data_IF_040383964178
#
_entry.id   IF_040383964178
#
_cell.length_a   1.000
_cell.length_b   1.000
_cell.length_c   1.000
_cell.angle_alpha   90.00
_cell.angle_beta   90.00
_cell.angle_gamma   90.00
#
_symmetry.space_group_name_H-M   'P 1'
#
loop_
_entity.id
_entity.type
_entity.pdbx_description
1 polymer ?
#
# COMPACT_ATOMS: atom_id res chain seq x y z
N UNK A 1 12.79 -20.22 -18.39
CA UNK A 1 12.34 -21.26 -19.47
C UNK A 1 10.70 -21.65 -19.04
N UNK A 2 10.33 -22.04 -17.64
CA UNK A 2 9.26 -21.86 -16.87
C UNK A 2 8.05 -20.69 -17.02
N UNK A 3 8.37 -19.28 -16.90
CA UNK A 3 7.92 -18.17 -16.88
C UNK A 3 7.43 -17.58 -17.97
N UNK A 4 8.72 -18.08 -19.36
CA UNK A 4 8.09 -17.39 -20.83
C UNK A 4 7.01 -18.86 -21.58
N UNK A 5 7.36 -19.98 -20.97
CA UNK A 5 6.36 -20.90 -21.57
C UNK A 5 4.70 -20.46 -21.06
N UNK A 6 4.95 -19.45 -19.64
CA UNK A 6 4.01 -19.10 -18.77
C UNK A 6 2.90 -17.88 -20.03
N UNK A 7 4.01 -17.46 -20.04
CA UNK A 7 3.58 -15.65 -21.11
C UNK A 7 3.13 -15.92 -22.11
N UNK A 8 3.69 -17.40 -23.20
CA UNK A 8 3.25 -17.93 -24.15
C UNK A 8 1.95 -18.31 -23.93
N UNK A 9 1.75 -19.25 -23.26
CA UNK A 9 0.35 -19.80 -22.88
C UNK A 9 -0.89 -18.40 -22.67
N UNK A 10 -0.21 -17.56 -21.69
CA UNK A 10 -1.42 -15.96 -21.63
C UNK A 10 -1.67 -15.40 -23.29
N UNK A 11 -0.55 -15.59 -24.08
CA UNK A 11 -1.09 -15.22 -25.45
C UNK A 11 -1.88 -15.89 -26.55
N UNK A 12 -1.67 -17.45 -26.39
CA UNK A 12 -2.26 -18.23 -27.38
C UNK A 12 -2.67 -19.09 -26.96
N UNK A 13 -2.81 -19.44 -25.72
CA UNK A 13 -3.90 -20.31 -24.88
C UNK A 13 -5.43 -20.03 -24.75
N UNK A 14 -6.24 -21.37 -24.50
CA UNK A 14 -7.80 -21.33 -24.28
C UNK A 14 -7.73 -20.34 -22.80
N UNK A 15 -8.99 -20.10 -22.11
CA UNK A 15 -9.56 -19.81 -20.98
C UNK A 15 -8.67 -20.84 -19.79
N UNK A 16 -9.12 -21.88 -20.15
CA UNK A 16 -9.04 -23.31 -19.13
C UNK A 16 -7.63 -23.60 -19.13
N UNK A 17 -7.04 -23.49 -20.15
CA UNK A 17 -5.38 -23.66 -20.08
C UNK A 17 -4.80 -22.50 -19.20
N UNK A 18 -5.22 -21.37 -19.41
CA UNK A 18 -4.95 -20.16 -18.30
C UNK A 18 -5.53 -20.07 -17.17
N UNK A 19 -6.19 -20.53 -16.58
CA UNK A 19 -6.78 -20.65 -14.95
C UNK A 19 -6.09 -22.08 -14.57
N UNK A 20 -5.96 -23.27 -15.24
CA UNK A 20 -4.88 -23.82 -14.63
C UNK A 20 -3.64 -23.25 -14.43
N UNK A 21 -2.85 -22.68 -15.30
CA UNK A 21 -1.71 -22.16 -15.39
C UNK A 21 -1.85 -21.01 -14.09
N UNK A 22 -2.84 -20.51 -13.90
CA UNK A 22 -3.40 -19.48 -12.23
C UNK A 22 -2.80 -20.15 -11.01
N UNK A 23 -3.06 -21.80 -11.08
CA UNK A 23 -2.85 -22.12 -9.60
C UNK A 23 -1.04 -22.29 -9.81
N UNK A 24 -0.35 -22.96 -10.78
CA UNK A 24 1.41 -22.82 -10.67
C UNK A 24 1.92 -21.42 -10.48
N UNK A 25 1.00 -20.33 -10.74
CA UNK A 25 1.62 -18.90 -10.77
C UNK A 25 1.36 -18.51 -9.22
N UNK A 26 0.00 -19.29 -8.77
CA UNK A 26 0.45 -19.15 -7.11
C UNK A 26 1.44 -19.68 -6.00
N UNK A 27 1.41 -20.98 -6.84
CA UNK A 27 2.79 -21.38 -6.18
C UNK A 27 4.26 -21.18 -6.46
N UNK A 28 4.59 -20.88 -7.83
CA UNK A 28 5.58 -19.76 -7.90
C UNK A 28 5.90 -18.62 -6.65
N UNK A 29 4.34 -17.92 -6.80
CA UNK A 29 4.46 -16.77 -5.77
C UNK A 29 4.95 -16.78 -4.56
N UNK A 30 4.27 -18.39 -3.26
CA UNK A 30 4.93 -18.51 -2.74
C UNK A 30 6.12 -18.81 -2.59
N UNK A 31 6.66 -19.36 -3.13
CA UNK A 31 8.69 -19.82 -3.64
C UNK A 31 9.05 -18.25 -3.52
N UNK A 32 8.40 -17.19 -4.14
CA UNK A 32 8.91 -16.25 -4.57
C UNK A 32 9.24 -15.16 -2.92
N UNK A 33 8.31 -15.36 -2.20
CA UNK A 33 8.22 -15.21 -0.90
C UNK A 33 9.48 -15.48 -0.10
N UNK A 34 10.24 -16.76 -0.30
CA UNK A 34 11.23 -17.46 0.43
C UNK A 34 12.59 -16.92 -0.40
N UNK A 35 12.27 -16.77 -1.74
CA UNK A 35 13.43 -16.57 -2.24
C UNK A 35 13.93 -15.04 -3.31
N UNK A 36 13.32 -13.89 -1.93
CA UNK A 36 13.24 -12.46 -2.17
C UNK A 36 14.15 -11.88 -3.30
N UNK A 37 15.37 -12.45 -3.22
CA UNK A 37 16.61 -11.95 -3.92
C UNK A 37 16.72 -12.48 -5.64
N UNK A 38 15.91 -13.55 -5.80
CA UNK A 38 15.90 -12.99 -7.46
C UNK A 38 15.12 -12.60 -7.98
N UNK A 39 15.69 -11.24 -8.46
CA UNK A 39 15.15 -10.25 -9.09
C UNK A 39 14.70 -10.83 -10.49
N UNK A 40 15.40 -11.28 -11.30
CA UNK A 40 14.81 -11.78 -12.52
C UNK A 40 13.17 -12.51 -12.48
N UNK A 41 13.34 -13.47 -11.89
CA UNK A 41 12.15 -14.59 -11.62
C UNK A 41 11.19 -13.77 -11.12
N UNK A 42 10.63 -12.82 -9.81
CA UNK A 42 10.16 -11.48 -9.34
C UNK A 42 9.97 -10.84 -10.62
N UNK A 43 10.95 -10.11 -11.57
CA UNK A 43 10.35 -9.47 -12.46
C UNK A 43 9.01 -10.42 -13.88
N UNK A 44 9.44 -11.13 -13.74
CA UNK A 44 8.94 -11.98 -14.67
C UNK A 44 7.63 -12.10 -14.38
N UNK A 45 7.31 -12.61 -13.15
CA UNK A 45 6.36 -12.93 -12.37
C UNK A 45 5.03 -12.14 -12.22
N UNK A 46 5.99 -10.61 -12.05
CA UNK A 46 5.02 -9.48 -11.88
C UNK A 46 4.50 -9.24 -13.31
N UNK A 47 5.34 -9.44 -14.36
CA UNK A 47 5.03 -9.11 -15.54
C UNK A 47 4.08 -10.00 -16.24
N UNK A 48 3.80 -11.11 -15.68
CA UNK A 48 2.70 -12.22 -16.26
C UNK A 48 1.58 -11.78 -15.47
N UNK A 49 1.57 -11.18 -13.88
CA UNK A 49 0.40 -11.39 -13.35
C UNK A 49 0.33 -9.88 -13.98
N UNK A 50 0.89 -8.43 -14.32
CA UNK A 50 0.18 -7.77 -14.80
C UNK A 50 -0.34 -7.62 -16.03
N UNK A 51 0.03 -8.72 -17.01
CA UNK A 51 -0.80 -8.96 -18.31
C UNK A 51 -2.03 -9.41 -18.23
N UNK A 52 -1.82 -10.22 -17.38
CA UNK A 52 -2.95 -10.67 -16.83
C UNK A 52 -4.52 -9.93 -16.50
N UNK A 53 -4.49 -8.69 -15.84
CA UNK A 53 -5.00 -8.12 -15.64
C UNK A 53 -5.92 -7.18 -16.95
N UNK A 54 -5.52 -7.47 -17.75
CA UNK A 54 -5.96 -7.09 -19.25
C UNK A 54 -6.65 -7.76 -19.96
N UNK A 55 -6.78 -9.21 -18.81
CA UNK A 55 -7.49 -10.72 -19.95
C UNK A 55 -8.67 -10.03 -19.98
N UNK A 56 -9.57 -10.92 -21.13
CA UNK A 56 -11.01 -10.59 -21.30
C UNK A 56 -11.95 -10.93 -20.31
N UNK A 57 -11.32 -12.33 -20.20
CA UNK A 57 -12.54 -13.23 -18.80
C UNK A 57 -12.24 -12.04 -17.51
N UNK A 58 -13.55 -12.13 -16.85
CA UNK A 58 -13.48 -11.47 -15.70
C UNK A 58 -12.73 -11.82 -14.25
N UNK A 59 -13.10 -13.70 -14.42
CA UNK A 59 -12.21 -14.17 -13.39
C UNK A 59 -11.25 -14.08 -13.50
N UNK A 60 -10.47 -14.59 -14.57
CA UNK A 60 -8.60 -14.21 -14.95
C UNK A 60 -8.49 -13.17 -14.31
N UNK A 61 -8.64 -11.91 -14.71
CA UNK A 61 -8.48 -10.85 -14.03
C UNK A 61 -8.51 -10.33 -12.87
N UNK A 62 -9.59 -11.11 -12.14
CA UNK A 62 -9.73 -11.39 -11.19
C UNK A 62 -8.76 -11.95 -9.89
N UNK A 63 -8.95 -13.28 -10.06
CA UNK A 63 -7.44 -13.57 -9.62
C UNK A 63 -5.86 -13.46 -9.60
N UNK A 64 -6.01 -12.97 -10.88
CA UNK A 64 -4.90 -12.29 -11.06
C UNK A 64 -4.19 -10.84 -10.42
N UNK A 65 -5.60 -10.26 -9.86
CA UNK A 65 -5.29 -8.86 -9.09
C UNK A 65 -4.92 -9.27 -7.85
N UNK A 66 -5.40 -10.31 -7.09
CA UNK A 66 -5.53 -10.78 -5.87
C UNK A 66 -3.80 -11.31 -5.62
N UNK A 67 -3.24 -12.21 -6.87
CA UNK A 67 -2.21 -12.76 -6.86
C UNK A 67 -1.34 -11.63 -6.96
N UNK A 68 -1.56 -11.03 -7.84
CA UNK A 68 -0.79 -9.29 -7.65
C UNK A 68 -0.26 -9.08 -6.29
N UNK A 69 -1.63 -8.83 -5.38
CA UNK A 69 -1.81 -8.13 -4.59
C UNK A 69 -0.84 -8.92 -3.22
N UNK A 70 -0.91 -10.45 -3.18
CA UNK A 70 0.03 -11.36 -2.95
C UNK A 70 0.72 -10.89 -3.04
N UNK A 71 1.67 -11.09 -4.03
CA UNK A 71 3.13 -11.07 -4.74
C UNK A 71 4.09 -9.43 -3.99
N UNK A 72 2.92 -8.47 -4.30
CA UNK A 72 3.54 -7.15 -3.58
C UNK A 72 3.58 -7.32 -2.26
N UNK A 73 2.34 -7.71 -1.16
CA UNK A 73 2.47 -7.83 0.27
C UNK A 73 3.58 -8.35 0.57
N UNK A 74 4.60 -9.89 -0.16
CA UNK A 74 5.30 -10.58 0.92
C UNK A 74 4.24 -11.72 1.71
N UNK A 75 3.01 -11.71 1.18
CA UNK A 75 2.07 -12.57 2.36
C UNK A 75 0.58 -13.28 1.52
N UNK A 76 0.21 -14.11 1.74
CA UNK A 76 -0.99 -14.50 1.07
C UNK A 76 -1.63 -14.48 1.76
N UNK A 77 -1.61 -13.52 2.72
CA UNK A 77 -3.01 -13.28 3.73
C UNK A 77 -4.19 -12.58 3.07
N UNK A 78 -4.54 -12.04 1.74
CA UNK A 78 -5.45 -11.36 1.22
C UNK A 78 -6.09 -12.11 0.04
N UNK A 79 -5.39 -13.66 -0.25
CA UNK A 79 -6.28 -14.57 -1.24
C UNK A 79 -7.57 -15.17 -1.05
N UNK A 80 -7.75 -14.96 0.54
CA UNK A 80 -9.18 -15.70 0.80
C UNK A 80 -10.42 -14.14 0.68
N UNK A 81 -9.94 -13.27 1.51
CA UNK A 81 -10.23 -11.69 1.84
C UNK A 81 -9.58 -10.77 1.82
N UNK A 82 -9.54 -9.71 1.21
CA UNK A 82 -8.89 -8.73 1.09
C UNK A 82 -9.05 -7.95 2.43
N UNK A 83 -8.11 -7.50 2.79
CA UNK A 83 -8.11 -6.24 3.82
C UNK A 83 -8.70 -5.08 4.12
N UNK A 84 -9.28 -4.49 5.01
CA UNK A 84 -9.83 -3.68 5.39
C UNK A 84 -8.92 -2.54 5.68
N UNK A 85 -8.32 -1.70 4.79
CA UNK A 85 -7.44 -0.73 4.86
C UNK A 85 -7.67 0.26 6.22
N UNK A 86 -7.02 0.71 7.29
CA UNK A 86 -6.85 1.79 7.67
C UNK A 86 -6.25 2.65 7.81
N UNK A 87 -6.21 4.19 7.45
CA UNK A 87 -5.79 5.15 7.50
C UNK A 87 -4.83 5.67 8.14
N UNK A 88 -3.20 5.87 8.80
CA UNK A 88 -2.79 6.26 9.42
C UNK A 88 -1.60 6.96 9.24
N UNK A 89 -1.26 8.04 9.79
CA UNK A 89 -0.05 8.76 9.96
C UNK A 89 1.64 8.08 10.39
N UNK A 90 2.37 8.23 10.88
CA UNK A 90 3.51 8.38 11.35
C UNK A 90 3.68 9.39 12.76
N UNK A 91 4.04 8.69 13.83
CA UNK A 91 3.63 9.37 15.09
C UNK A 91 2.45 8.53 15.84
N UNK A 92 1.30 8.47 15.14
CA UNK A 92 0.22 7.75 15.45
C UNK A 92 0.24 6.50 16.40
N UNK A 93 -0.42 6.40 17.78
CA UNK A 93 -0.23 4.88 18.60
C UNK A 93 -0.74 3.51 17.65
N UNK A 94 0.44 2.81 17.88
CA UNK A 94 0.33 1.60 17.07
C UNK A 94 -0.29 0.54 17.86
N UNK A 95 -1.58 0.49 17.61
CA UNK A 95 -1.98 -0.88 18.63
C UNK A 95 -3.21 -1.47 18.55
N UNK A 96 -3.15 -2.74 18.22
CA UNK A 96 -3.67 -4.01 17.43
C UNK A 96 -4.58 -4.86 18.87
N UNK A 97 -6.10 -4.45 18.52
CA UNK A 97 -7.36 -4.73 19.40
C UNK A 97 -8.15 -5.72 18.55
N UNK A 98 -8.46 -7.00 19.02
CA UNK A 98 -9.47 -7.96 18.69
C UNK A 98 -10.20 -8.68 19.51
N UNK A 99 -10.65 -9.49 19.37
CA UNK A 99 -11.98 -9.78 20.09
C UNK A 99 -12.22 -11.80 19.35
N UNK A 100 -12.15 -12.19 20.73
CA UNK A 100 -12.06 -14.27 20.42
C UNK A 100 -13.19 -14.79 21.28
N UNK A 101 -14.16 -15.53 20.61
CA UNK A 101 -15.21 -16.51 21.21
C UNK A 101 -14.56 -17.83 21.69
N UNK A 102 -13.30 -17.88 21.82
CA UNK A 102 -12.39 -18.93 21.70
C UNK A 102 -11.63 -19.10 22.92
N UNK A 103 -10.67 -19.91 23.34
CA UNK A 103 -9.65 -20.45 24.12
C UNK A 103 -8.48 -19.56 23.42
N UNK A 104 -8.22 -18.82 24.40
CA UNK A 104 -6.64 -17.86 24.03
C UNK A 104 -5.30 -18.75 24.11
N UNK A 105 -5.37 -20.34 24.35
CA UNK A 105 -4.43 -21.06 24.23
C UNK A 105 -3.58 -20.81 22.62
N UNK A 106 -2.59 -20.61 22.74
CA UNK A 106 -1.35 -20.92 21.45
C UNK A 106 -1.87 -19.56 20.35
N UNK A 107 -2.70 -18.70 20.83
CA UNK A 107 -3.22 -17.93 20.05
C UNK A 107 -2.03 -16.66 19.88
N UNK A 108 -1.79 -15.81 18.96
CA UNK A 108 -0.44 -15.17 18.87
C UNK A 108 -0.89 -14.37 17.52
N UNK A 109 -0.63 -13.09 17.27
CA UNK A 109 -0.95 -12.19 16.50
C UNK A 109 0.69 -12.08 15.69
N UNK A 110 0.16 -12.00 14.00
CA UNK A 110 1.47 -11.90 13.24
C UNK A 110 1.39 -10.76 12.62
N UNK A 111 2.19 -9.87 12.25
CA UNK A 111 2.25 -8.74 12.25
C UNK A 111 3.69 -9.03 10.95
N UNK A 112 3.38 -8.70 9.49
CA UNK A 112 4.22 -8.11 9.01
C UNK A 112 4.09 -6.14 8.62
N UNK A 113 5.87 -5.96 8.53
CA UNK A 113 5.53 -4.28 9.07
C UNK A 113 6.91 -3.89 8.21
N UNK A 114 7.15 -2.75 7.66
CA UNK A 114 8.31 -2.37 7.48
C UNK A 114 9.38 -2.16 8.50
N UNK A 115 10.73 -2.68 8.40
CA UNK A 115 11.81 -2.92 9.36
C UNK A 115 11.58 -1.46 10.04
N UNK A 116 11.72 -1.77 11.64
CA UNK A 116 11.61 -0.62 12.44
C UNK A 116 13.04 -0.06 12.47
N UNK A 117 14.16 -0.82 11.74
CA UNK A 117 15.54 -0.42 11.67
C UNK A 117 15.51 0.41 10.34
N UNK A 118 15.63 1.84 10.32
CA UNK A 118 15.09 2.68 9.10
C UNK A 118 16.32 2.23 8.01
N UNK A 119 17.52 1.88 8.09
CA UNK A 119 18.50 1.31 6.94
C UNK A 119 17.89 0.42 6.33
N UNK A 120 17.23 -0.61 7.13
CA UNK A 120 16.50 -1.79 6.72
C UNK A 120 15.38 -1.68 5.56
N UNK A 121 15.42 -1.76 4.37
CA UNK A 121 14.85 -1.88 3.26
C UNK A 121 13.27 -2.91 3.28
N UNK A 122 13.45 -3.68 3.72
CA UNK A 122 13.17 -5.32 4.27
C UNK A 122 11.79 -4.56 5.01
N UNK A 123 10.50 -5.42 4.63
CA UNK A 123 9.76 -5.71 5.62
C UNK A 123 9.96 -7.37 6.43
N UNK A 124 9.64 -6.90 7.43
CA UNK A 124 9.61 -8.04 8.42
C UNK A 124 8.27 -8.99 9.16
N UNK A 125 8.29 -10.03 8.89
CA UNK A 125 7.01 -10.81 9.61
C UNK A 125 7.79 -10.71 11.37
N UNK A 126 6.93 -10.44 12.37
CA UNK A 126 6.92 -10.59 13.67
C UNK A 126 5.91 -11.55 14.50
N UNK A 127 6.34 -12.18 15.70
CA UNK A 127 5.10 -12.98 16.01
C UNK A 127 4.93 -12.11 17.42
N UNK A 128 4.03 -11.58 18.29
CA UNK A 128 3.22 -11.28 19.41
C UNK A 128 2.57 -12.20 19.91
N UNK A 129 2.60 -12.03 21.43
CA UNK A 129 1.64 -12.38 22.47
C UNK A 129 0.76 -11.55 22.66
N UNK A 130 -0.73 -11.63 22.68
CA UNK A 130 -1.60 -10.47 23.02
C UNK A 130 -1.86 -10.84 24.78
N UNK A 131 -1.96 -9.58 24.98
CA UNK A 131 -2.75 -9.02 26.34
C UNK A 131 -3.55 -9.84 26.82
N UNK A 132 -4.65 -10.50 27.57
CA UNK A 132 -5.71 -11.23 27.58
C UNK A 132 -7.07 -10.33 28.14
N UNK A 133 -7.82 -9.70 28.14
CA UNK A 133 -9.01 -9.17 29.18
C UNK A 133 -10.51 -10.26 28.83
N UNK A 134 -10.65 -11.02 29.36
CA UNK A 134 -12.29 -11.51 29.56
C UNK A 134 -13.17 -10.37 29.76
N UNK A 135 -14.08 -10.71 28.47
CA UNK A 135 -15.30 -9.29 28.19
C UNK A 135 -16.25 -10.05 28.61
N UNK A 136 -16.93 -9.83 29.85
CA UNK A 136 -18.04 -11.03 30.78
C UNK A 136 -18.46 -12.22 30.10
N UNK A 137 -18.66 -13.39 31.14
CA UNK A 137 -19.51 -14.73 30.58
C UNK A 137 -20.96 -14.06 29.72
N UNK A 138 -21.01 -15.17 28.87
CA UNK A 138 -21.77 -14.66 27.93
C UNK A 138 -23.41 -15.50 28.83
N UNK A 139 -24.32 -14.66 29.11
CA UNK A 139 -25.41 -15.70 29.96
C UNK A 139 -25.96 -16.17 29.38
N UNK A 140 -25.83 -17.07 28.36
CA UNK A 140 -26.45 -18.42 27.24
C UNK A 140 -25.94 -19.73 27.68
N UNK A 141 -24.70 -19.49 28.49
CA UNK A 141 -24.34 -20.51 29.90
C UNK A 141 -24.90 -20.98 30.83
N UNK A 142 -26.20 -20.01 31.52
CA UNK A 142 -26.52 -20.32 32.80
C UNK A 142 -27.74 -21.23 32.69
N UNK A 143 -28.54 -21.77 31.77
CA UNK A 143 -29.98 -22.16 31.72
C UNK A 143 -29.99 -23.48 30.79
N UNK A 144 -28.69 -23.99 30.55
CA UNK A 144 -28.81 -25.36 29.54
C UNK A 144 -27.20 -26.79 29.96
N UNK A 145 -27.34 -26.47 30.98
CA UNK A 145 -26.57 -27.62 31.73
C UNK A 145 -26.98 -29.11 31.76
N UNK A 146 -27.46 -29.59 30.60
CA UNK A 146 -27.55 -31.54 30.84
C UNK A 146 -26.04 -31.67 30.73
N UNK A 147 -25.74 -33.02 32.00
CA UNK A 147 -24.62 -33.21 32.04
C UNK A 147 -24.20 -34.37 30.73
N UNK A 148 -22.88 -34.07 30.28
CA UNK A 148 -22.10 -34.87 28.87
C UNK A 148 -21.33 -34.13 28.38
N UNK A 149 -20.32 -33.63 28.22
CA UNK A 149 -19.43 -33.25 27.56
C UNK A 149 -18.25 -32.17 28.05
N UNK A 150 -17.00 -32.10 28.05
CA UNK A 150 -16.24 -31.21 28.63
C UNK A 150 -15.84 -29.93 27.76
N UNK A 151 -16.65 -29.53 27.66
CA UNK A 151 -17.15 -28.42 26.95
C UNK A 151 -16.42 -27.23 27.49
N UNK A 152 -14.94 -26.68 27.09
CA UNK A 152 -13.98 -25.56 27.63
C UNK A 152 -15.37 -24.29 27.57
N UNK A 153 -15.45 -23.16 28.37
CA UNK A 153 -16.24 -22.63 28.79
C UNK A 153 -15.61 -21.44 27.52
N UNK A 154 -16.21 -21.84 26.91
CA UNK A 154 -16.58 -20.32 25.58
C UNK A 154 -16.38 -19.12 26.26
N UNK A 155 -15.58 -18.32 26.74
CA UNK A 155 -15.39 -16.97 27.26
C UNK A 155 -14.85 -16.06 25.77
N UNK A 156 -15.64 -14.78 26.04
CA UNK A 156 -15.53 -14.02 24.88
C UNK A 156 -13.72 -13.05 25.44
N UNK A 157 -13.21 -13.32 25.00
CA UNK A 157 -11.39 -12.30 25.08
C UNK A 157 -11.25 -11.55 24.10
N UNK A 158 -11.12 -10.43 24.71
CA UNK A 158 -10.77 -9.28 24.33
C UNK A 158 -8.90 -9.45 24.19
N UNK A 159 -8.10 -9.57 22.85
CA UNK A 159 -6.57 -9.30 22.61
C UNK A 159 -6.48 -8.23 22.58
N UNK A 160 -5.10 -7.62 22.66
CA UNK A 160 -4.40 -6.54 23.10
C UNK A 160 -3.04 -6.58 22.59
N UNK A 161 -2.41 -5.89 21.65
CA UNK A 161 -0.88 -5.89 21.13
C UNK A 161 -0.55 -4.22 20.91
N UNK A 162 0.56 -3.88 21.66
CA UNK A 162 0.77 -2.47 21.68
C UNK A 162 2.04 -2.49 21.31
N UNK A 163 2.25 -1.60 20.11
CA UNK A 163 3.82 -1.85 19.80
C UNK A 163 4.03 -0.24 19.81
N UNK A 164 3.74 0.48 20.63
CA UNK A 164 4.26 2.35 21.04
C UNK A 164 3.51 2.96 19.54
N UNK A 165 4.84 3.27 18.62
CA UNK A 165 3.72 4.47 18.01
C UNK A 165 4.18 3.77 16.51
N UNK A 166 3.52 3.89 15.38
CA UNK A 166 4.01 4.15 13.91
C UNK A 166 5.23 4.99 13.40
N UNK A 167 6.40 4.04 13.37
CA UNK A 167 7.95 5.45 13.05
C UNK A 167 7.88 5.48 11.47
N UNK A 168 6.91 4.10 10.68
CA UNK A 168 7.83 4.60 9.11
C UNK A 168 6.24 4.59 8.24
N UNK A 169 6.14 5.02 7.22
CA UNK A 169 5.52 5.19 6.15
C UNK A 169 5.25 3.93 5.35
N UNK A 170 4.47 3.23 5.19
CA UNK A 170 4.47 1.81 4.55
C UNK A 170 3.00 0.91 5.00
N UNK A 171 3.04 -0.34 4.68
CA UNK A 171 2.13 -0.93 4.72
C UNK A 171 2.28 -1.48 5.92
N UNK A 172 1.41 -2.15 6.80
CA UNK A 172 1.15 -3.01 8.40
C UNK A 172 0.33 -3.71 7.91
N UNK A 173 0.32 -4.97 8.06
CA UNK A 173 -0.40 -6.17 7.61
C UNK A 173 -0.53 -6.83 8.82
N UNK A 174 -1.70 -6.81 9.76
CA UNK A 174 -1.47 -7.99 10.43
C UNK A 174 -2.79 -9.21 10.60
N UNK A 175 -2.43 -10.27 10.78
CA UNK A 175 -3.08 -11.55 11.08
C UNK A 175 -3.36 -12.12 12.48
N UNK A 176 -4.12 -12.53 13.07
CA UNK A 176 -4.14 -13.66 14.23
C UNK A 176 -4.43 -15.19 13.87
N UNK A 177 -3.16 -15.61 14.44
CA UNK A 177 -2.91 -17.23 14.03
C UNK A 177 -2.99 -18.39 15.47
N UNK A 178 -3.64 -18.66 15.41
CA UNK A 178 -3.73 -20.20 16.53
C UNK A 178 -2.90 -21.36 16.23
N UNK A 179 -1.88 -21.40 17.11
CA UNK A 179 -0.40 -22.30 16.95
C UNK A 179 -1.46 -23.90 17.36
N UNK A 180 -0.69 -25.10 16.27
CA UNK A 180 -1.40 -26.76 16.31
C UNK A 180 -0.47 -27.10 16.45
N UNK A 181 0.14 -27.55 17.77
CA UNK A 181 1.22 -28.19 18.28
C UNK A 181 1.14 -29.68 17.50
N UNK A 182 -0.11 -30.29 17.43
CA UNK A 182 -0.20 -31.38 17.23
C UNK A 182 -0.07 -31.75 15.33
N UNK A 183 -0.28 -30.60 14.88
CA UNK A 183 0.45 -30.63 13.25
C UNK A 183 1.72 -30.18 13.12
N UNK A 184 2.01 -29.24 13.78
CA UNK A 184 3.81 -28.41 13.71
C UNK A 184 3.12 -27.30 12.44
N UNK A 185 1.78 -26.78 12.46
CA UNK A 185 1.31 -25.91 11.92
C UNK A 185 0.46 -24.47 12.85
N UNK A 186 0.50 -23.63 12.13
CA UNK A 186 -0.71 -22.27 12.63
C UNK A 186 -1.64 -22.21 12.03
N UNK A 187 -2.75 -22.24 12.38
CA UNK A 187 -4.49 -21.42 11.51
C UNK A 187 -4.48 -20.48 11.84
N UNK A 188 -5.49 -19.88 11.11
CA UNK A 188 -6.06 -18.50 11.14
C UNK A 188 -7.25 -18.51 12.10
N UNK A 189 -7.38 -17.61 12.45
CA UNK A 189 -8.53 -17.49 13.83
C UNK A 189 -9.20 -16.38 13.06
N UNK A 190 -11.00 -17.56 12.94
CA UNK A 190 -11.51 -16.82 12.28
C UNK A 190 -12.92 -16.19 12.98
N UNK A 191 -13.72 -14.85 12.96
CA UNK A 191 -14.56 -14.50 13.62
C UNK A 191 -16.12 -14.62 12.85
N UNK A 192 -17.19 -14.64 13.50
CA UNK A 192 -18.26 -14.86 12.52
C UNK A 192 -19.24 -13.55 12.45
N UNK A 193 -19.84 -13.37 11.20
CA UNK A 193 -20.28 -12.14 10.81
C UNK A 193 -21.43 -11.83 12.20
N UNK A 194 -21.70 -12.38 13.15
CA UNK A 194 -22.57 -11.75 14.30
C UNK A 194 -21.90 -11.63 14.71
N UNK A 195 -20.60 -11.76 15.39
CA UNK A 195 -19.68 -11.05 16.21
C UNK A 195 -19.54 -9.46 15.65
N UNK A 196 -19.55 -9.69 14.31
CA UNK A 196 -19.10 -8.13 13.81
C UNK A 196 -20.15 -7.01 14.09
N UNK A 197 -21.60 -7.35 14.00
CA UNK A 197 -23.21 -6.49 13.92
C UNK A 197 -22.80 -5.89 15.27
N UNK A 198 -22.75 -6.57 16.19
CA UNK A 198 -22.72 -6.21 17.86
C UNK A 198 -21.11 -5.60 17.88
N UNK A 199 -20.43 -4.82 16.88
CA UNK A 199 -19.28 -4.21 17.73
C UNK A 199 -19.80 -2.67 16.95
N UNK A 200 -20.49 -2.50 15.87
CA UNK A 200 -20.64 -1.30 14.54
C UNK A 200 -21.68 -0.35 14.82
N UNK A 201 -22.80 -0.98 15.95
CA UNK A 201 -23.97 -0.14 16.64
C UNK A 201 -23.83 1.21 17.33
N UNK A 202 -22.34 0.95 18.01
CA UNK A 202 -22.46 2.07 19.01
C UNK A 202 -21.69 2.90 18.64
N UNK A 203 -20.78 3.28 17.79
CA UNK A 203 -19.86 4.64 17.59
C UNK A 203 -18.44 4.31 15.83
N UNK A 204 -19.85 5.05 14.86
CA UNK A 204 -19.19 5.44 13.96
C UNK A 204 -17.87 6.58 13.54
N UNK A 205 -17.86 6.81 14.89
CA UNK A 205 -16.40 8.07 15.73
C UNK A 205 -15.15 6.96 15.80
N UNK A 206 -15.69 5.69 16.54
CA UNK A 206 -14.22 4.92 16.92
C UNK A 206 -14.11 3.90 16.22
N UNK A 207 -14.25 3.51 14.95
CA UNK A 207 -14.06 2.78 13.96
C UNK A 207 -12.44 2.86 13.30
N UNK A 208 -11.65 3.50 13.97
CA UNK A 208 -10.28 4.00 13.66
C UNK A 208 -9.71 3.19 14.36
N UNK A 209 -9.69 2.24 15.12
CA UNK A 209 -8.67 1.45 15.72
C UNK A 209 -9.24 -0.09 15.86
N UNK A 210 -10.02 -0.70 15.38
CA UNK A 210 -10.74 -1.92 15.74
C UNK A 210 -10.38 -2.63 14.74
N UNK A 211 -9.85 -3.61 14.81
CA UNK A 211 -9.39 -5.09 13.72
C UNK A 211 -10.79 -5.58 13.31
N UNK A 212 -12.10 -4.57 13.09
CA UNK A 212 -13.01 -5.21 13.07
C UNK A 212 -13.43 -5.57 11.47
N UNK A 213 -13.73 -6.70 10.96
CA UNK A 213 -14.01 -6.88 9.31
C UNK A 213 -14.77 -5.63 8.93
N UNK A 214 -14.50 -5.39 7.20
CA UNK A 214 -15.08 -4.58 6.74
C UNK A 214 -17.15 -4.92 6.78
N UNK A 215 -17.56 -3.73 6.75
CA UNK A 215 -18.80 -3.85 6.68
C UNK A 215 -19.14 -5.02 4.82
N UNK A 216 -20.09 -5.86 4.44
CA UNK A 216 -19.10 -6.39 3.81
C UNK A 216 -20.61 -5.94 2.19
N UNK A 217 -19.42 -5.94 1.17
CA UNK A 217 -20.27 -5.16 -0.11
C UNK A 217 -21.37 -5.78 -0.49
N UNK A 218 -22.61 -5.02 -0.65
CA UNK A 218 -24.20 -5.31 -0.82
C UNK A 218 -24.58 -6.99 -1.28
N UNK A 219 -23.64 -7.12 -2.48
CA UNK A 219 -23.96 -8.41 -3.35
C UNK A 219 -23.51 -9.41 -2.48
N UNK A 220 -23.06 -9.82 -1.34
CA UNK A 220 -23.12 -11.15 -0.69
C UNK A 220 -24.23 -11.44 0.48
N UNK A 221 -24.42 -12.73 -0.57
CA UNK A 221 -25.74 -13.33 0.29
C UNK A 221 -25.70 -13.79 1.65
N UNK A 222 -26.85 -13.26 2.60
CA UNK A 222 -27.50 -13.32 3.75
C UNK A 222 -27.39 -14.44 4.72
N UNK A 223 -27.28 -15.65 3.79
CA UNK A 223 -27.58 -17.05 4.39
C UNK A 223 -26.05 -17.63 4.64
N UNK A 224 -25.18 -17.24 3.87
CA UNK A 224 -24.04 -18.12 4.09
C UNK A 224 -23.29 -17.92 5.46
N UNK A 225 -23.01 -18.44 6.52
CA UNK A 225 -22.61 -18.43 7.88
C UNK A 225 -20.65 -18.45 7.75
N UNK A 226 -20.38 -17.27 6.88
CA UNK A 226 -19.23 -17.19 6.15
C UNK A 226 -18.05 -16.83 7.51
N UNK A 227 -17.45 -17.60 8.16
CA UNK A 227 -16.35 -17.09 8.78
C UNK A 227 -15.17 -16.02 8.40
N UNK A 228 -14.54 -15.41 8.56
CA UNK A 228 -13.79 -14.25 8.09
C UNK A 228 -12.65 -14.46 8.92
N UNK A 229 -11.51 -14.88 7.81
CA UNK A 229 -9.86 -14.53 8.70
C UNK A 229 -9.75 -12.86 9.74
N UNK A 230 -9.46 -12.97 10.62
CA UNK A 230 -9.00 -12.27 11.71
C UNK A 230 -7.51 -11.43 11.47
N UNK A 231 -7.82 -10.70 10.41
CA UNK A 231 -6.72 -9.76 9.87
C UNK A 231 -7.00 -8.38 9.66
N UNK A 232 -6.44 -7.66 9.29
CA UNK A 232 -6.43 -6.10 8.79
C UNK A 232 -4.90 -5.72 8.43
N UNK A 233 -5.11 -4.39 7.38
CA UNK A 233 -4.36 -3.85 7.10
C UNK A 233 -4.16 -1.96 7.51
N UNK A 234 -2.80 -1.74 8.12
CA UNK A 234 -3.12 -0.31 8.31
C UNK A 234 -1.88 0.53 6.96
N UNK A 235 -2.36 1.48 6.11
CA UNK A 235 -1.22 2.17 5.61
C UNK A 235 -0.91 3.11 6.20
N UNK A 236 0.15 3.63 6.16
CA UNK A 236 0.68 4.32 7.65
C UNK A 236 1.60 5.23 6.14
N UNK A 237 1.12 6.85 6.12
CA UNK A 237 1.37 7.47 5.65
C UNK A 237 2.67 8.89 6.54
N UNK A 238 3.17 9.73 5.87
CA UNK A 238 3.71 10.93 6.56
C UNK A 238 2.70 11.76 7.60
N UNK A 239 4.00 11.41 8.90
CA UNK A 239 3.10 12.92 9.29
C UNK A 239 2.52 13.71 8.96
N UNK A 240 1.50 14.78 9.31
CA UNK A 240 1.30 15.66 9.52
C UNK A 240 0.57 16.01 7.66
N UNK A 241 -0.13 15.06 7.17
CA UNK A 241 -0.37 14.73 5.77
C UNK A 241 -1.46 15.55 5.68
N UNK A 242 -2.48 15.79 6.43
CA UNK A 242 -3.90 16.65 6.72
C UNK A 242 -3.50 17.87 6.49
N UNK A 243 -2.48 18.31 7.12
CA UNK A 243 -1.60 19.71 7.17
C UNK A 243 -0.92 20.44 6.06
N UNK A 244 -0.57 19.37 5.03
CA UNK A 244 0.08 20.14 3.78
C UNK A 244 -0.85 21.20 3.08
N UNK A 245 0.30 22.11 2.78
CA UNK A 245 -0.66 22.91 1.88
C UNK A 245 0.24 23.06 0.35
N UNK A 246 -0.48 22.42 -0.47
CA UNK A 246 0.60 22.35 -2.06
C UNK A 246 0.49 24.06 -2.37
N UNK A 247 1.18 24.11 -3.06
CA UNK A 247 1.34 25.17 -4.15
C UNK A 247 2.22 24.85 -5.38
N UNK A 248 1.88 24.83 -6.73
CA UNK A 248 2.45 24.85 -8.03
C UNK A 248 2.86 26.05 -8.04
N UNK A 249 4.24 25.92 -8.48
CA UNK A 249 4.92 26.76 -8.99
C UNK A 249 5.30 26.50 -10.43
N UNK A 250 5.26 27.07 -11.47
CA UNK A 250 5.74 27.06 -12.83
C UNK A 250 7.15 27.55 -13.03
N UNK A 251 8.57 27.04 -13.02
CA UNK A 251 9.02 27.69 -12.76
C UNK A 251 10.15 28.64 -13.74
N UNK A 252 9.14 28.52 -15.53
CA UNK A 252 9.14 28.76 -16.38
C UNK A 252 8.60 30.44 -16.23
N UNK A 253 7.55 30.33 -15.90
CA UNK A 253 7.05 31.55 -15.49
C UNK A 253 6.68 32.56 -14.37
N UNK A 254 8.12 32.01 -13.51
CA UNK A 254 8.76 32.77 -12.18
C UNK A 254 9.23 34.02 -12.94
N UNK A 255 8.66 34.99 -12.85
CA UNK A 255 9.23 36.04 -13.25
C UNK A 255 9.80 36.81 -14.50
N UNK A 256 8.77 35.40 -15.53
CA UNK A 256 9.19 36.41 -16.99
C UNK A 256 8.98 37.16 -16.95
N UNK A 257 8.82 37.39 -17.95
CA UNK A 257 8.60 38.95 -18.66
C UNK A 257 8.33 38.82 -20.45
N UNK A 258 7.25 39.26 -20.08
CA UNK A 258 6.58 38.97 -21.70
C UNK A 258 6.80 40.82 -22.22
N UNK A 259 6.85 40.88 -23.39
CA UNK A 259 6.39 42.09 -24.39
C UNK A 259 5.58 42.09 -24.40
N UNK A 260 4.56 43.37 -24.03
CA UNK A 260 2.93 43.81 -23.66
C UNK A 260 2.19 43.87 -25.11
N UNK A 261 3.07 44.26 -26.16
CA UNK A 261 3.05 44.40 -27.87
C UNK A 261 2.75 43.05 -28.51
N UNK A 262 3.94 42.56 -28.56
CA UNK A 262 3.74 41.54 -29.39
C UNK A 262 3.54 39.87 -28.69
N UNK A 263 3.30 40.30 -27.46
CA UNK A 263 3.66 38.53 -26.95
C UNK A 263 4.50 37.95 -26.84
N UNK A 264 5.70 38.24 -26.94
CA UNK A 264 6.89 38.06 -27.18
C UNK A 264 7.62 37.62 -25.65
N UNK A 265 8.34 36.68 -25.46
CA UNK A 265 9.15 36.32 -24.14
C UNK A 265 10.22 37.19 -23.72
N UNK A 266 10.63 37.88 -23.39
CA UNK A 266 11.43 38.72 -23.29
C UNK A 266 12.72 38.06 -22.20
N UNK A 267 11.88 37.74 -21.13
CA UNK A 267 12.93 36.64 -19.97
C UNK A 267 11.98 35.88 -19.09
N UNK A 268 13.05 34.10 -19.26
CA UNK A 268 11.90 33.03 -18.54
C UNK A 268 12.54 33.14 -17.28
N UNK A 269 11.61 32.48 -16.57
CA UNK A 269 12.15 31.80 -15.39
C UNK A 269 13.22 31.11 -15.44
N UNK A 270 13.92 30.54 -13.68
CA UNK A 270 14.63 29.75 -13.62
C UNK A 270 15.09 29.20 -13.07
N UNK A 271 15.29 27.90 -12.03
CA UNK A 271 15.50 27.28 -10.57
C UNK A 271 15.68 28.61 -9.48
N UNK A 272 16.82 29.45 -10.35
CA UNK A 272 17.37 30.71 -9.11
C UNK A 272 16.60 31.35 -9.41
N UNK A 273 15.21 32.28 -9.97
CA UNK A 273 14.32 32.86 -9.70
C UNK A 273 13.34 32.42 -9.27
N UNK A 274 13.08 30.96 -9.09
CA UNK A 274 12.33 30.49 -7.44
C UNK A 274 12.86 30.93 -6.46
N UNK A 275 13.72 30.49 -6.64
CA UNK A 275 14.69 30.32 -4.98
C UNK A 275 14.14 31.58 -4.10
N UNK A 276 14.32 32.84 -4.49
CA UNK A 276 14.05 33.62 -3.38
C UNK A 276 12.37 33.93 -3.33
N UNK A 277 11.24 33.46 -4.06
CA UNK A 277 10.03 33.19 -3.87
C UNK A 277 9.90 32.62 -2.59
N UNK A 278 10.53 31.35 -2.25
CA UNK A 278 10.18 30.76 -1.53
C UNK A 278 9.92 30.60 -0.01
N UNK A 279 10.52 31.90 0.34
CA UNK A 279 10.87 32.16 2.17
C UNK A 279 9.46 33.11 1.88
N UNK A 280 8.74 33.64 0.95
CA UNK A 280 7.24 34.20 0.71
C UNK A 280 6.12 33.28 0.86
N UNK A 281 6.14 31.92 -0.03
CA UNK A 281 5.43 30.76 0.17
C UNK A 281 5.46 30.35 1.52
N UNK A 282 6.70 30.19 1.93
CA UNK A 282 6.44 29.30 3.68
C UNK A 282 6.21 30.51 4.43
N UNK A 283 6.44 31.48 4.63
CA UNK A 283 5.78 32.95 5.19
C UNK A 283 3.78 32.82 5.29
N UNK A 284 3.64 32.42 3.87
CA UNK A 284 2.30 32.31 3.66
C UNK A 284 1.29 31.09 4.12
N UNK A 285 2.33 29.88 4.74
CA UNK A 285 1.82 29.06 5.49
C UNK A 285 2.01 27.61 4.19
N UNK A 286 2.75 27.61 3.09
CA UNK A 286 2.78 26.95 2.29
C UNK A 286 3.98 25.91 2.56
N UNK A 287 3.81 24.63 2.48
CA UNK A 287 4.46 23.36 2.98
C UNK A 287 5.58 23.12 1.88
N UNK A 288 4.59 22.48 0.86
CA UNK A 288 4.48 21.61 0.02
C UNK A 288 4.71 21.97 -1.49
N UNK A 289 5.88 22.25 -2.48
CA UNK A 289 5.83 22.84 -4.01
C UNK A 289 5.96 21.69 -4.98
N UNK A 290 4.84 22.23 -5.70
CA UNK A 290 5.00 21.47 -6.41
C UNK A 290 5.62 22.41 -8.47
N UNK A 291 6.91 21.71 -8.62
CA UNK A 291 7.35 22.54 -9.84
C UNK A 291 7.19 21.67 -10.85
N UNK A 292 6.20 22.53 -11.69
CA UNK A 292 5.97 22.34 -12.90
C UNK A 292 7.12 22.69 -14.12
N UNK A 293 7.44 21.92 -14.70
CA UNK A 293 8.53 22.27 -16.16
C UNK A 293 10.00 22.17 -15.68
N UNK A 294 10.29 21.45 -14.06
CA UNK A 294 10.98 21.47 -13.99
C UNK A 294 12.20 20.04 -14.53
N UNK A 295 11.71 19.12 -15.17
CA UNK A 295 12.51 17.96 -15.56
C UNK A 295 12.89 18.53 -17.39
N UNK A 296 13.83 17.77 -17.63
CA UNK A 296 14.38 17.76 -19.10
C UNK A 296 12.93 17.21 -20.18
N UNK A 297 13.08 18.79 -21.00
CA UNK A 297 12.27 18.50 -22.16
C UNK A 297 12.71 18.75 -23.49
N UNK A 298 12.04 18.72 -24.77
CA UNK A 298 12.35 18.79 -26.01
C UNK A 298 13.26 20.12 -26.28
N UNK A 299 13.98 20.59 -26.01
CA UNK A 299 14.55 22.24 -26.09
C UNK A 299 15.27 21.91 -27.28
N UNK A 300 15.61 20.96 -27.84
CA UNK A 300 16.94 20.61 -28.83
C UNK A 300 18.37 20.25 -28.56
N UNK A 301 18.81 20.11 -29.35
CA UNK A 301 20.25 20.45 -29.10
C UNK A 301 21.06 21.65 -28.37
N UNK A 302 21.75 22.03 -27.77
CA UNK A 302 22.58 23.04 -27.17
C UNK A 302 23.34 23.61 -28.17
N UNK A 303 23.26 24.66 -28.39
CA UNK A 303 24.33 25.18 -29.48
C UNK A 303 25.27 26.07 -28.63
N UNK A 304 26.37 25.85 -29.09
CA UNK A 304 27.57 27.10 -28.09
C UNK A 304 27.74 28.43 -29.21
N UNK A 305 27.20 29.13 -28.66
CA UNK A 305 28.20 30.38 -29.34
C UNK A 305 29.50 31.03 -29.89
N UNK A 306 30.12 31.40 -30.03
CA UNK A 306 31.79 31.89 -29.93
C UNK A 306 31.72 33.03 -28.91
N UNK A 307 30.48 33.46 -27.72
CA UNK A 307 30.65 34.32 -27.06
C UNK A 307 30.90 33.21 -26.07
N UNK A 308 30.61 31.94 -26.07
CA UNK A 308 30.04 30.92 -24.63
C UNK A 308 28.90 30.74 -24.52
N UNK A 309 27.86 31.37 -24.98
CA UNK A 309 26.56 31.47 -24.29
C UNK A 309 25.70 30.33 -25.34
N UNK A 310 25.20 29.73 -24.36
CA UNK A 310 24.18 28.72 -24.83
C UNK A 310 22.71 28.95 -25.24
N UNK A 311 22.60 28.04 -26.76
CA UNK A 311 21.30 28.70 -27.38
C UNK A 311 20.21 27.39 -27.32
N UNK A 312 19.01 27.18 -27.08
CA UNK A 312 18.52 26.23 -27.14
C UNK A 312 17.46 26.66 -28.28
N UNK A 313 17.36 25.44 -29.62
CA UNK A 313 16.51 25.86 -30.63
C UNK A 313 15.51 25.63 -30.83
N UNK A 314 14.89 25.07 -29.64
CA UNK A 314 13.34 25.48 -28.94
C UNK A 314 13.42 25.74 -28.09
N UNK A 315 13.54 27.32 -27.21
CA UNK A 315 13.29 27.38 -25.94
C UNK A 315 11.92 27.31 -25.44
N UNK A 316 10.83 27.48 -26.12
CA UNK A 316 9.31 27.42 -25.44
C UNK A 316 8.63 26.15 -26.10
N UNK A 317 9.50 25.04 -25.45
CA UNK A 317 8.98 23.48 -26.18
C UNK A 317 8.44 23.22 -24.35
N UNK A 318 7.40 22.56 -24.57
CA UNK A 318 6.43 22.60 -23.89
C UNK A 318 6.82 22.00 -22.36
N UNK A 319 6.46 22.23 -21.22
CA UNK A 319 6.96 21.41 -20.35
C UNK A 319 6.50 19.76 -19.98
N UNK A 320 5.48 19.73 -20.96
CA UNK A 320 5.01 17.90 -20.81
C UNK A 320 6.07 17.50 -22.06
N UNK A 321 6.23 18.13 -22.87
CA UNK A 321 7.33 17.17 -23.76
C UNK A 321 8.69 16.73 -23.14
N UNK A 322 8.15 16.05 -22.20
CA UNK A 322 9.67 15.64 -21.18
C UNK A 322 10.34 14.43 -22.02
N UNK A 323 11.68 14.46 -22.32
CA UNK A 323 12.75 13.66 -22.47
C UNK A 323 13.69 13.00 -21.55
N UNK A 324 13.93 13.29 -20.67
CA UNK A 324 13.96 12.74 -19.53
C UNK A 324 13.16 12.81 -18.33
N UNK A 325 13.30 11.81 -17.59
CA UNK A 325 12.16 12.27 -15.86
C UNK A 325 13.32 12.10 -14.58
N UNK A 326 14.45 11.91 -15.04
CA UNK A 326 15.49 11.66 -13.91
C UNK A 326 16.52 12.93 -13.73
N UNK A 327 16.45 13.58 -15.19
CA UNK A 327 17.42 14.92 -15.06
C UNK A 327 16.75 16.21 -15.19
N UNK A 328 16.96 17.43 -14.15
CA UNK A 328 16.53 18.44 -14.70
C UNK A 328 16.85 19.53 -15.54
N UNK A 329 15.59 20.17 -15.95
CA UNK A 329 16.09 21.07 -17.21
C UNK A 329 17.25 21.67 -17.74
N UNK A 330 17.95 21.63 -18.78
CA UNK A 330 19.53 22.22 -18.57
C UNK A 330 19.06 23.84 -18.66
N UNK A 331 18.07 23.89 -19.69
CA UNK A 331 18.16 25.71 -20.29
C UNK A 331 17.58 26.78 -18.61
N UNK A 332 16.66 25.82 -17.26
CA UNK A 332 16.59 26.05 -16.43
C UNK A 332 17.52 26.37 -15.44
N UNK A 333 18.97 25.71 -15.62
CA UNK A 333 19.64 25.81 -14.73
C UNK A 333 20.18 24.39 -14.17
N UNK A 334 19.97 23.06 -15.35
CA UNK A 334 20.04 22.13 -14.59
C UNK A 334 20.00 21.27 -13.40
N UNK A 335 21.02 20.33 -13.23
CA UNK A 335 21.19 19.48 -12.14
C UNK A 335 21.77 21.02 -10.58
N UNK A 336 22.77 21.52 -11.29
CA UNK A 336 23.44 22.44 -10.53
C UNK A 336 22.25 24.02 -9.59
N UNK A 337 21.47 24.31 -10.74
CA UNK A 337 20.16 25.25 -10.70
C UNK A 337 19.21 24.63 -9.91
N UNK A 338 19.03 23.44 -9.85
CA UNK A 338 18.17 22.76 -9.19
C UNK A 338 18.13 22.80 -7.83
N UNK A 339 19.60 22.74 -7.39
CA UNK A 339 20.15 21.81 -6.08
C UNK A 339 20.39 23.11 -5.03
N UNK A 340 20.69 24.22 -5.83
CA UNK A 340 21.34 25.50 -5.04
C UNK A 340 19.60 26.18 -5.10
#
# INVERSE_FOLDING_TARGET
EQYEWYLTLLTSGGVEAVQDTLGDIEECIWHGHFTPFDAMSRKLLERILVSLIGHHEVDIRSQAVVLLNMFYDGTDWQHQVAFTPIIRSVGDPFEIEFIIEDDTEGVFLQLAAPSFNRLSPYRVVTLHTPTWTLMSPTPEAAEGEQAGSSSAVKGRWKGRVNFGTLKRCGFYDWRVVRASVERGTWEVVHKTRRQQRTNSAKDLSTLQARGDAPPTPPDFDDEISKSFPLQGRWIVQRAHMDSEQMHEVFVDGKRAALDHETGELLSRGSFATVTPALDGLRKSGITTLYLMGALSRDNGQPHYTNSGDVVYPRPDASPFAVTCRATPNSMLGGPGGFLD
#
